data_IF_483393276551
#
_entry.id   IF_483393276551
#
_cell.length_a   1.000
_cell.length_b   1.000
_cell.length_c   1.000
_cell.angle_alpha   90.00
_cell.angle_beta   90.00
_cell.angle_gamma   90.00
#
_symmetry.space_group_name_H-M   'P 1'
#
loop_
_entity.id
_entity.type
_entity.pdbx_description
1 polymer ?
#
# COMPACT_ATOMS: atom_id res chain seq x y z
N UNK A 1 -9.43 -39.91 12.25
CA UNK A 1 -9.38 -38.28 12.68
C UNK A 1 -8.66 -37.96 11.31
N UNK A 2 -9.37 -37.13 10.27
CA UNK A 2 -8.67 -36.98 8.89
C UNK A 2 -8.05 -35.63 9.61
N UNK A 3 -6.83 -35.56 9.04
CA UNK A 3 -5.73 -34.62 9.31
C UNK A 3 -6.08 -33.65 8.02
N UNK A 4 -6.86 -33.22 7.88
CA UNK A 4 -6.54 -32.34 6.46
C UNK A 4 -5.99 -30.78 7.19
N UNK A 5 -4.73 -30.72 6.51
CA UNK A 5 -4.13 -29.46 6.57
C UNK A 5 -4.77 -28.36 5.54
N UNK A 6 -5.40 -28.04 6.44
CA UNK A 6 -6.32 -26.55 5.59
C UNK A 6 -5.01 -25.32 5.02
N UNK A 7 -5.14 -24.44 3.96
CA UNK A 7 -4.26 -23.30 3.79
C UNK A 7 -4.29 -22.38 4.33
N UNK A 8 -3.07 -22.02 4.83
CA UNK A 8 -3.44 -20.37 5.56
C UNK A 8 -4.37 -19.62 5.43
N UNK A 9 -4.57 -19.73 4.10
CA UNK A 9 -5.79 -18.44 3.48
C UNK A 9 -7.58 -18.86 4.25
N UNK A 10 -7.17 -20.18 4.02
CA UNK A 10 -8.72 -21.00 4.35
C UNK A 10 -9.02 -20.90 6.02
N UNK A 11 -7.70 -21.36 7.17
CA UNK A 11 -7.53 -20.95 8.26
C UNK A 11 -8.27 -19.00 8.87
N UNK A 12 -7.15 -18.29 8.22
CA UNK A 12 -7.62 -17.17 8.03
C UNK A 12 -8.99 -16.69 7.87
N UNK A 13 -9.60 -17.05 6.38
CA UNK A 13 -11.19 -16.27 6.38
C UNK A 13 -11.80 -17.50 7.08
N UNK A 14 -11.69 -18.37 7.98
CA UNK A 14 -12.50 -18.83 9.04
C UNK A 14 -12.42 -17.92 10.32
N UNK A 15 -10.93 -17.79 10.60
CA UNK A 15 -10.97 -16.74 11.69
C UNK A 15 -11.26 -15.86 11.54
N UNK A 16 -11.13 -14.91 10.83
CA UNK A 16 -12.52 -13.50 10.46
C UNK A 16 -13.62 -13.65 10.67
N UNK A 17 -14.27 -14.94 9.93
CA UNK A 17 -16.03 -15.33 10.01
C UNK A 17 -16.35 -15.41 11.08
N UNK A 18 -15.53 -15.94 12.33
CA UNK A 18 -15.86 -16.69 13.51
C UNK A 18 -15.77 -15.27 14.31
N UNK A 19 -14.92 -14.22 14.42
CA UNK A 19 -14.51 -13.04 15.14
C UNK A 19 -15.70 -12.01 14.56
N UNK A 20 -16.52 -12.21 13.80
CA UNK A 20 -17.66 -11.36 12.79
C UNK A 20 -18.32 -11.85 13.58
N UNK A 21 -19.15 -13.30 13.75
CA UNK A 21 -20.25 -13.66 14.51
C UNK A 21 -20.28 -13.88 16.04
N UNK A 22 -19.29 -13.31 16.82
CA UNK A 22 -19.32 -12.93 18.05
C UNK A 22 -19.35 -11.44 18.72
N UNK A 23 -19.08 -10.57 17.46
CA UNK A 23 -19.41 -9.48 17.88
C UNK A 23 -20.26 -8.27 17.66
N UNK A 24 -21.01 -7.87 18.74
CA UNK A 24 -22.31 -7.34 18.16
C UNK A 24 -22.28 -5.97 17.37
N UNK A 25 -22.78 -5.81 15.91
CA UNK A 25 -22.74 -5.35 15.05
C UNK A 25 -22.52 -3.47 15.32
N UNK A 26 -22.98 -3.22 16.37
CA UNK A 26 -23.58 -1.79 16.90
C UNK A 26 -22.42 -1.00 17.60
N UNK A 27 -21.34 -2.12 18.67
CA UNK A 27 -20.18 -1.91 18.70
C UNK A 27 -18.71 -1.75 17.83
N UNK A 28 -18.52 -2.40 16.79
CA UNK A 28 -18.00 -2.30 15.87
C UNK A 28 -17.82 -1.79 14.18
N UNK A 29 -19.23 -0.41 14.46
CA UNK A 29 -19.22 0.05 13.57
C UNK A 29 -17.76 0.91 12.78
N UNK A 30 -16.62 0.62 13.67
CA UNK A 30 -15.23 0.95 12.92
C UNK A 30 -14.21 -0.27 12.96
N UNK A 31 -14.77 -1.17 12.76
CA UNK A 31 -13.72 -2.37 12.37
C UNK A 31 -14.33 -3.04 10.72
N UNK A 32 -14.88 -2.86 10.49
CA UNK A 32 -16.23 -3.56 9.30
C UNK A 32 -16.36 -2.55 8.22
N UNK A 33 -15.24 -1.88 7.80
CA UNK A 33 -15.14 -0.90 6.68
C UNK A 33 -15.01 -2.67 6.16
N UNK A 34 -15.72 -2.60 4.71
CA UNK A 34 -15.03 -3.88 3.66
C UNK A 34 -13.50 -2.71 3.40
N UNK A 35 -12.60 -3.84 3.62
CA UNK A 35 -10.68 -2.81 2.98
C UNK A 35 -11.28 -2.64 1.49
N UNK A 36 -11.56 -1.43 1.41
CA UNK A 36 -11.68 -0.58 0.73
C UNK A 36 -10.27 -0.61 -0.23
N UNK A 37 -10.30 -1.82 -1.06
CA UNK A 37 -8.81 -2.72 -2.10
C UNK A 37 -8.78 -1.26 -2.74
N UNK A 38 -7.47 -0.91 -2.89
CA UNK A 38 -6.50 -0.43 -4.13
C UNK A 38 -7.44 -1.01 -5.74
N UNK A 39 -7.73 0.14 -6.29
CA UNK A 39 -8.31 -0.47 -7.98
C UNK A 39 -7.75 0.77 -8.75
N UNK A 40 -8.17 -0.08 -9.86
CA UNK A 40 -7.64 1.20 -11.16
C UNK A 40 -9.41 1.63 -11.54
N UNK A 41 -9.52 3.17 -11.33
CA UNK A 41 -10.78 3.57 -11.40
C UNK A 41 -11.42 3.35 -12.99
N UNK A 42 -12.22 3.16 -13.29
CA UNK A 42 -12.81 3.15 -14.75
C UNK A 42 -12.09 4.19 -16.04
N UNK A 43 -12.14 5.66 -15.18
CA UNK A 43 -11.85 6.63 -15.38
C UNK A 43 -10.57 6.63 -15.99
N UNK A 44 -9.47 5.69 -15.51
CA UNK A 44 -8.46 6.17 -16.19
C UNK A 44 -7.96 4.89 -16.96
N UNK A 45 -7.48 5.37 -18.18
CA UNK A 45 -7.81 4.86 -19.61
C UNK A 45 -5.71 4.44 -19.62
N UNK A 46 -5.12 3.10 -19.05
CA UNK A 46 -3.62 3.19 -19.25
C UNK A 46 -3.66 3.42 -20.74
N UNK A 47 -2.66 3.80 -21.33
CA UNK A 47 -2.11 3.31 -22.68
C UNK A 47 -1.13 2.61 -23.06
N UNK A 48 -0.94 2.02 -23.92
CA UNK A 48 -0.13 0.48 -24.62
C UNK A 48 1.00 0.27 -24.23
N UNK A 49 1.92 1.86 -23.90
CA UNK A 49 3.45 2.10 -23.88
C UNK A 49 3.06 1.54 -22.72
N UNK A 50 2.32 2.27 -21.63
CA UNK A 50 2.47 2.34 -20.32
C UNK A 50 1.99 0.39 -19.71
N UNK A 51 1.24 0.23 -20.10
CA UNK A 51 0.89 -1.47 -20.06
C UNK A 51 1.86 -2.29 -20.09
N UNK A 52 2.53 -2.03 -21.62
CA UNK A 52 4.21 -2.57 -22.04
C UNK A 52 5.04 -2.23 -20.79
N UNK A 53 5.22 -1.56 -20.36
CA UNK A 53 6.31 -0.82 -19.46
C UNK A 53 5.86 -1.51 -18.05
N UNK A 54 4.63 -1.93 -17.77
CA UNK A 54 4.37 -2.78 -16.55
C UNK A 54 4.06 -4.20 -16.91
N UNK A 55 4.02 -4.63 -17.96
CA UNK A 55 4.28 -6.05 -18.38
C UNK A 55 5.64 -6.14 -18.04
N UNK A 56 6.76 -5.44 -18.42
CA UNK A 56 8.36 -5.75 -18.60
C UNK A 56 8.87 -5.69 -17.39
N UNK A 57 7.71 -4.77 -16.33
CA UNK A 57 8.71 -4.70 -15.04
C UNK A 57 8.39 -5.96 -13.92
N UNK A 58 7.12 -6.70 -14.38
CA UNK A 58 6.33 -7.89 -13.99
C UNK A 58 7.83 -8.80 -13.89
N UNK A 59 7.63 -8.43 -15.79
CA UNK A 59 8.85 -9.99 -16.21
C UNK A 59 10.17 -9.58 -15.35
N UNK A 60 10.59 -8.58 -15.29
CA UNK A 60 12.06 -8.58 -14.31
C UNK A 60 12.06 -8.29 -13.03
N UNK A 61 11.04 -9.32 -12.26
CA UNK A 61 10.53 -9.21 -10.94
C UNK A 61 10.36 -8.13 -10.25
N UNK A 62 9.96 -7.23 -10.53
CA UNK A 62 9.36 -6.27 -10.06
C UNK A 62 10.78 -5.11 -10.05
N UNK A 63 11.67 -5.03 -10.78
CA UNK A 63 12.32 -4.24 -10.78
C UNK A 63 12.73 -3.39 -11.81
N UNK A 64 12.98 -2.49 -11.47
CA UNK A 64 13.53 -1.69 -13.08
C UNK A 64 13.20 -0.24 -13.13
N UNK A 65 13.58 0.91 -13.94
CA UNK A 65 13.20 2.61 -14.45
C UNK A 65 12.55 2.63 -15.27
N UNK A 66 11.25 3.37 -15.15
CA UNK A 66 10.30 3.08 -15.90
C UNK A 66 11.09 5.32 -16.89
N UNK A 67 11.75 5.02 -17.76
CA UNK A 67 12.45 5.79 -18.63
C UNK A 67 11.51 6.27 -19.64
N UNK A 68 10.54 7.22 -19.21
CA UNK A 68 9.06 7.82 -20.03
C UNK A 68 9.75 9.49 -19.89
N UNK A 69 9.14 10.40 -20.82
CA UNK A 69 9.04 11.46 -21.22
C UNK A 69 8.15 12.06 -19.98
N UNK A 70 8.38 13.34 -19.88
CA UNK A 70 7.41 14.28 -19.44
C UNK A 70 6.25 14.56 -19.79
N UNK A 71 5.19 14.36 -18.76
CA UNK A 71 4.00 14.60 -19.65
C UNK A 71 3.36 13.05 -20.09
N UNK A 72 3.24 12.21 -19.95
CA UNK A 72 3.41 10.81 -20.58
C UNK A 72 2.92 9.77 -19.40
N UNK A 73 2.41 10.34 -18.09
CA UNK A 73 1.82 9.86 -17.11
C UNK A 73 2.63 8.56 -16.29
N UNK A 74 3.90 8.60 -15.75
CA UNK A 74 4.82 8.27 -14.88
C UNK A 74 4.07 8.06 -13.69
N UNK A 75 3.52 9.00 -13.19
CA UNK A 75 3.18 8.86 -11.88
C UNK A 75 1.80 7.69 -12.10
N UNK A 76 0.91 7.86 -13.12
CA UNK A 76 -0.01 6.81 -13.08
C UNK A 76 0.12 5.18 -13.18
N UNK A 77 1.19 5.24 -14.08
CA UNK A 77 1.68 4.27 -14.73
C UNK A 77 2.38 3.28 -13.55
N UNK A 78 3.52 4.03 -12.36
CA UNK A 78 3.61 3.86 -11.11
C UNK A 78 3.02 3.41 -10.16
N UNK A 79 1.99 4.17 -10.58
CA UNK A 79 0.39 3.80 -9.24
C UNK A 79 -0.07 2.74 -9.87
N UNK A 80 -0.33 2.01 -11.03
CA UNK A 80 -0.84 1.01 -11.49
C UNK A 80 -0.19 -0.13 -11.48
N UNK A 81 1.00 -0.08 -11.52
CA UNK A 81 1.78 -1.45 -11.43
C UNK A 81 2.20 -1.48 -9.79
N UNK A 82 1.80 -0.32 -8.87
CA UNK A 82 1.81 -0.80 -7.45
C UNK A 82 0.60 -1.56 -7.02
N UNK A 83 -0.46 -1.34 -7.90
CA UNK A 83 -1.79 -2.21 -7.47
C UNK A 83 -1.69 -3.59 -8.44
N UNK A 84 -0.96 -4.12 -9.51
CA UNK A 84 -0.81 -5.37 -10.04
C UNK A 84 0.24 -6.11 -8.88
N UNK A 85 1.02 -5.11 -8.29
CA UNK A 85 2.42 -5.73 -7.87
C UNK A 85 1.03 -5.90 -5.94
N UNK A 86 0.22 -4.96 -5.42
CA UNK A 86 0.07 -5.59 -4.64
C UNK A 86 -1.16 -6.98 -4.50
N UNK A 87 -1.99 -7.05 -5.84
CA UNK A 87 -2.38 -8.28 -6.32
C UNK A 87 -1.87 -9.35 -5.79
N UNK A 88 -0.46 -9.12 -6.82
CA UNK A 88 0.78 -10.07 -7.01
C UNK A 88 1.52 -11.09 -5.72
N UNK A 89 1.07 -9.92 -4.68
CA UNK A 89 2.13 -10.23 -3.38
C UNK A 89 0.91 -10.50 -2.26
N UNK A 90 -1.04 -10.69 -2.74
CA UNK A 90 -1.98 -10.68 -1.73
C UNK A 90 -1.61 -9.94 -0.61
N UNK A 91 -1.25 -8.73 -1.09
CA UNK A 91 -1.27 -7.37 0.11
C UNK A 91 -0.30 -7.56 0.99
N UNK A 92 0.28 -8.48 1.50
CA UNK A 92 1.24 -8.39 2.64
C UNK A 92 2.44 -7.41 1.84
N UNK A 93 2.19 -6.48 1.98
CA UNK A 93 3.61 -5.29 1.42
C UNK A 93 3.89 -3.82 2.26
N UNK A 94 5.06 -3.49 2.56
CA UNK A 94 4.83 -1.96 2.74
C UNK A 94 5.68 -1.07 1.41
N UNK A 95 5.00 -0.40 1.36
CA UNK A 95 5.34 0.82 0.18
C UNK A 95 6.24 1.91 0.39
N UNK A 96 7.05 2.22 -0.19
CA UNK A 96 7.87 4.10 0.52
C UNK A 96 7.79 4.52 -1.25
N UNK A 97 7.18 5.54 -0.90
CA UNK A 97 7.37 6.76 -2.11
C UNK A 97 8.40 7.90 -1.43
N UNK A 98 9.50 7.44 -1.71
CA UNK A 98 10.46 8.62 -1.91
C UNK A 98 10.47 9.74 -2.85
N UNK A 99 10.54 11.03 -2.25
CA UNK A 99 10.60 12.14 -3.24
C UNK A 99 11.35 13.43 -2.81
N UNK A 100 12.18 13.92 -3.71
CA UNK A 100 13.04 14.88 -3.58
C UNK A 100 12.28 16.23 -2.56
N UNK A 101 11.10 16.25 -2.62
CA UNK A 101 10.49 17.85 -2.48
C UNK A 101 9.23 17.44 -1.64
N UNK A 102 8.60 18.17 -0.55
CA UNK A 102 7.33 18.33 0.52
C UNK A 102 6.37 18.42 -0.37
N UNK A 103 6.32 19.06 -1.52
CA UNK A 103 4.91 19.77 -2.75
C UNK A 103 4.28 18.03 -3.42
N UNK A 104 5.40 17.56 -3.69
CA UNK A 104 5.39 16.26 -4.50
C UNK A 104 4.82 15.26 -3.44
N UNK A 105 4.89 15.28 -2.25
CA UNK A 105 4.30 14.23 -1.60
C UNK A 105 2.48 14.62 -1.22
N UNK A 106 2.66 16.00 -1.85
CA UNK A 106 0.77 15.95 -1.73
C UNK A 106 0.36 16.06 -2.66
N UNK A 107 1.53 16.12 -3.73
CA UNK A 107 0.65 15.40 -5.20
C UNK A 107 0.46 14.24 -5.56
N UNK A 108 1.69 13.57 -4.89
CA UNK A 108 1.54 12.08 -4.96
C UNK A 108 0.05 11.12 -4.01
N UNK A 109 0.09 11.93 -2.94
CA UNK A 109 -0.93 11.79 -2.13
C UNK A 109 -2.43 12.03 -2.49
N UNK A 110 -2.68 12.81 -2.93
CA UNK A 110 -3.93 13.40 -4.07
C UNK A 110 -4.08 12.01 -5.40
N UNK A 111 -2.96 11.85 -6.33
CA UNK A 111 -3.19 10.75 -6.78
C UNK A 111 -3.46 9.07 -6.44
N UNK A 112 -2.62 8.69 -4.98
CA UNK A 112 -3.17 7.85 -4.85
C UNK A 112 -4.08 7.59 -4.19
N UNK A 113 -5.31 9.10 -3.69
CA UNK A 113 -6.45 8.54 -3.04
C UNK A 113 -7.51 7.99 -4.68
N UNK A 114 -6.94 8.95 -5.74
CA UNK A 114 -7.99 8.10 -7.00
C UNK A 114 -7.91 6.84 -6.96
N UNK A 115 -6.67 5.78 -6.69
CA UNK A 115 -6.78 4.93 -7.12
C UNK A 115 -7.30 3.69 -5.71
N UNK A 116 -8.09 4.75 -4.34
CA UNK A 116 -8.16 4.37 -3.10
C UNK A 116 -6.84 3.51 -2.16
N UNK A 117 -5.44 4.21 -2.55
CA UNK A 117 -4.48 3.28 -1.72
C UNK A 117 -4.53 4.89 -0.50
N UNK A 118 -4.74 3.89 0.36
CA UNK A 118 -4.56 5.05 1.70
C UNK A 118 -2.96 5.18 1.95
N UNK A 119 -2.55 6.13 2.84
CA UNK A 119 -1.15 6.87 2.58
C UNK A 119 -0.41 7.61 4.08
N UNK A 120 0.38 7.58 4.18
CA UNK A 120 1.15 8.29 5.20
C UNK A 120 2.04 9.49 4.51
N UNK A 121 1.53 10.65 4.63
CA UNK A 121 2.59 11.46 4.45
C UNK A 121 3.83 11.82 5.84
N UNK A 122 4.74 11.40 5.31
CA UNK A 122 5.95 11.21 6.30
C UNK A 122 7.28 12.59 5.93
N UNK A 123 7.02 13.67 6.44
CA UNK A 123 8.52 14.79 6.56
C UNK A 123 8.51 16.09 7.55
N UNK A 124 9.15 16.19 7.44
CA UNK A 124 9.49 17.40 9.07
C UNK A 124 8.29 17.76 8.95
N UNK A 125 7.92 19.07 8.58
CA UNK A 125 6.95 19.89 8.64
C UNK A 125 5.66 19.33 8.69
N UNK A 126 5.79 18.24 8.29
CA UNK A 126 3.91 17.65 8.54
C UNK A 126 3.43 17.77 10.28
N UNK A 127 2.91 18.71 10.76
CA UNK A 127 2.43 18.50 11.87
C UNK A 127 1.14 17.90 12.54
N UNK A 128 1.39 16.60 11.55
CA UNK A 128 -0.03 15.84 11.96
C UNK A 128 1.18 14.61 12.54
N UNK A 129 0.65 13.53 13.68
CA UNK A 129 1.79 12.96 14.35
C UNK A 129 2.47 11.79 13.34
N UNK A 130 2.71 11.70 11.75
CA UNK A 130 2.95 10.69 10.85
C UNK A 130 3.49 9.83 11.61
N UNK A 131 4.45 10.06 12.44
CA UNK A 131 5.42 9.05 13.22
C UNK A 131 4.80 7.57 13.76
N UNK A 132 3.81 8.37 14.49
CA UNK A 132 2.96 7.38 15.48
C UNK A 132 1.74 6.63 14.83
N UNK A 133 1.47 7.36 13.44
CA UNK A 133 0.70 6.68 12.61
C UNK A 133 0.95 5.32 11.79
N UNK A 134 2.79 5.75 11.41
CA UNK A 134 3.95 5.05 10.69
C UNK A 134 3.81 3.66 12.18
N UNK A 135 3.93 3.80 13.44
CA UNK A 135 4.46 2.79 13.72
C UNK A 135 3.28 1.84 13.95
N UNK A 136 1.90 2.63 14.05
CA UNK A 136 0.57 1.70 14.51
C UNK A 136 0.77 0.77 12.95
N UNK A 137 0.30 1.60 12.44
CA UNK A 137 0.72 0.99 10.98
C UNK A 137 1.47 -0.41 10.72
N UNK A 138 2.39 -0.25 11.05
CA UNK A 138 3.78 -1.54 10.82
C UNK A 138 2.95 -2.34 11.75
N UNK A 139 3.13 -2.14 13.16
CA UNK A 139 2.49 -3.09 14.06
C UNK A 139 1.03 -3.73 13.28
N UNK A 140 -0.13 -3.08 12.81
CA UNK A 140 -1.04 -3.52 12.63
C UNK A 140 -0.80 -4.42 11.00
N UNK A 141 0.37 -4.38 10.69
CA UNK A 141 0.84 -5.01 9.15
C UNK A 141 1.44 -6.36 9.96
N UNK A 142 1.87 -6.39 10.39
CA UNK A 142 2.53 -7.34 11.37
C UNK A 142 2.00 -8.09 12.27
N UNK A 143 0.40 -7.74 12.70
CA UNK A 143 -0.78 -8.82 13.04
C UNK A 143 -1.47 -9.43 12.11
N UNK A 144 -1.43 -9.08 11.20
CA UNK A 144 -2.59 -9.54 10.13
C UNK A 144 -3.48 -8.64 9.96
N UNK A 145 -3.35 -7.43 10.90
CA UNK A 145 -4.78 -5.97 10.54
C UNK A 145 -5.22 -5.47 9.67
N UNK A 146 -3.79 -5.30 8.78
CA UNK A 146 -3.61 -4.24 7.58
C UNK A 146 -3.06 -5.13 6.79
N UNK A 147 -3.54 -5.39 5.58
CA UNK A 147 -2.92 -5.57 4.26
C UNK A 147 -1.81 -4.71 3.77
N UNK A 148 -1.62 -3.91 3.79
CA UNK A 148 -0.50 -2.89 3.13
C UNK A 148 -0.32 -1.75 4.29
N UNK A 149 0.69 -1.09 3.94
CA UNK A 149 0.86 0.09 4.14
C UNK A 149 1.55 1.04 3.08
N UNK A 150 1.69 2.33 2.73
CA UNK A 150 2.00 3.04 2.23
C UNK A 150 2.52 4.65 2.98
N UNK A 151 3.79 4.69 3.07
CA UNK A 151 4.28 5.99 3.43
C UNK A 151 5.22 6.32 2.14
N UNK A 152 4.58 7.74 1.87
CA UNK A 152 5.06 8.96 1.07
C UNK A 152 6.31 9.62 1.74
N UNK A 153 7.25 10.24 1.63
CA UNK A 153 7.98 10.90 2.10
C UNK A 153 9.17 11.13 1.33
N UNK A 154 9.91 12.65 2.46
CA UNK A 154 10.93 13.02 1.52
C UNK A 154 12.17 12.31 1.85
N UNK A 155 13.25 12.58 0.39
CA UNK A 155 14.34 11.76 0.70
C UNK A 155 15.15 12.62 1.98
N UNK A 156 14.96 13.62 2.27
CA UNK A 156 15.85 14.16 3.76
C UNK A 156 15.18 13.21 4.89
N UNK A 157 13.62 13.06 4.77
CA UNK A 157 13.44 12.41 6.25
C UNK A 157 13.31 10.81 6.01
N UNK A 158 13.47 10.27 4.95
CA UNK A 158 13.39 8.77 4.82
C UNK A 158 15.00 8.18 5.08
N UNK A 159 16.29 9.29 4.98
CA UNK A 159 17.05 8.92 5.50
C UNK A 159 17.21 8.55 7.23
N UNK A 160 16.74 9.72 7.59
CA UNK A 160 16.55 9.42 9.38
C UNK A 160 16.47 8.26 9.81
N UNK A 161 17.25 8.00 10.95
CA UNK A 161 17.43 6.73 11.41
C UNK A 161 16.02 6.53 11.97
N UNK A 162 14.80 6.97 12.55
CA UNK A 162 13.68 7.01 12.71
C UNK A 162 13.01 6.04 11.58
N UNK A 163 12.78 6.71 9.95
CA UNK A 163 12.58 5.62 9.13
C UNK A 163 13.18 4.58 8.81
N UNK A 164 14.47 4.59 8.99
CA UNK A 164 15.42 3.56 8.65
C UNK A 164 15.02 2.08 9.90
N UNK A 165 15.18 2.60 11.11
CA UNK A 165 15.09 1.01 11.98
C UNK A 165 13.63 0.86 11.82
N UNK A 166 12.43 1.46 11.30
CA UNK A 166 11.17 1.05 11.43
C UNK A 166 10.84 0.00 10.06
N UNK A 167 11.64 1.06 8.98
CA UNK A 167 11.65 -0.54 7.39
C UNK A 167 12.28 -2.23 7.70
N UNK A 168 13.39 -1.84 8.45
CA UNK A 168 14.50 -3.08 9.14
C UNK A 168 13.27 -3.94 9.96
N UNK A 169 12.36 -3.97 10.48
CA UNK A 169 11.49 -4.14 11.24
C UNK A 169 10.05 -4.79 10.36
N UNK A 170 10.39 -4.68 9.29
CA UNK A 170 9.02 -4.98 8.05
C UNK A 170 9.49 -6.11 7.32
#
# INVERSE_FOLDING_TARGET
>A
KDGTVKSYDVVRKEYLKSLNRNIDKKEFGFFVNERQRPFIPDSIKTRSYQNEAREKWQENSFKGIYDMATGTGKTITAITSLIDLLEYKSYYIAIIICVPYQHLVTQWGEDLKKFNIQYIAGYSDNKRNWKHDLEKQIFDLNHDIRDYICLITTNASYRTTFIQNRINGI
#
